data_IF_017130186993
#
_entry.id   IF_017130186993
#
_cell.length_a   1.000
_cell.length_b   1.000
_cell.length_c   1.000
_cell.angle_alpha   90.00
_cell.angle_beta   90.00
_cell.angle_gamma   90.00
#
_symmetry.space_group_name_H-M   'P 1'
#
loop_
_entity.id
_entity.type
_entity.pdbx_description
1 polymer ?
#
# COMPACT_ATOMS: atom_id res chain seq x y z
N UNK A 1 21.52 -47.62 -50.05
CA UNK A 1 21.89 -49.36 -49.39
C UNK A 1 21.46 -48.15 -47.64
N UNK A 2 19.97 -49.48 -47.28
CA UNK A 2 19.12 -49.29 -46.02
C UNK A 2 20.30 -49.51 -44.94
N UNK A 3 20.11 -48.92 -43.73
CA UNK A 3 20.18 -50.04 -42.78
C UNK A 3 19.33 -49.20 -41.33
N UNK A 4 18.11 -49.27 -40.99
CA UNK A 4 17.88 -49.17 -39.92
C UNK A 4 18.63 -49.96 -38.07
N UNK A 5 18.18 -48.55 -37.47
CA UNK A 5 18.68 -48.87 -36.51
C UNK A 5 17.65 -49.01 -35.28
N UNK A 6 16.96 -49.88 -34.67
CA UNK A 6 16.07 -49.98 -33.57
C UNK A 6 16.24 -49.57 -32.07
N UNK A 7 15.41 -48.33 -31.75
CA UNK A 7 15.89 -48.17 -30.53
C UNK A 7 14.79 -49.04 -29.41
N UNK A 8 14.70 -49.66 -28.74
CA UNK A 8 13.63 -49.97 -27.67
C UNK A 8 13.27 -49.14 -26.54
N UNK A 9 12.15 -48.50 -26.53
CA UNK A 9 11.68 -47.53 -25.33
C UNK A 9 11.99 -48.58 -24.03
N UNK A 10 12.82 -48.14 -23.46
CA UNK A 10 12.45 -48.47 -21.57
C UNK A 10 11.63 -47.64 -20.52
N UNK A 11 10.81 -47.89 -20.16
CA UNK A 11 9.59 -47.36 -19.82
C UNK A 11 10.21 -47.16 -18.07
N UNK A 12 10.17 -45.26 -18.31
CA UNK A 12 10.50 -45.17 -16.91
C UNK A 12 9.35 -44.88 -16.14
N UNK A 13 9.09 -45.45 -14.91
CA UNK A 13 8.13 -45.30 -14.10
C UNK A 13 8.02 -44.30 -13.72
N UNK A 14 6.67 -43.20 -13.38
CA UNK A 14 6.48 -42.02 -13.08
C UNK A 14 6.49 -42.15 -11.47
N UNK A 15 7.07 -41.16 -10.63
CA UNK A 15 6.74 -40.99 -9.07
C UNK A 15 5.48 -40.70 -8.93
N UNK A 16 4.58 -41.11 -8.47
CA UNK A 16 3.07 -40.86 -7.38
C UNK A 16 3.51 -39.31 -6.81
N UNK A 17 2.67 -38.62 -7.48
CA UNK A 17 2.59 -37.04 -7.17
C UNK A 17 1.78 -37.32 -5.80
N UNK A 18 3.00 -36.73 -4.56
CA UNK A 18 2.12 -36.43 -3.28
C UNK A 18 1.51 -35.39 -3.15
N UNK A 19 0.34 -35.39 -2.79
CA UNK A 19 -0.71 -34.37 -2.56
C UNK A 19 0.01 -33.08 -1.56
N UNK A 20 0.19 -31.86 -2.23
CA UNK A 20 1.07 -30.79 -1.81
C UNK A 20 0.35 -30.39 -0.35
N UNK A 21 0.90 -29.79 0.90
CA UNK A 21 0.30 -29.52 1.79
C UNK A 21 -1.20 -28.21 1.57
N UNK A 22 -0.78 -27.65 0.66
CA UNK A 22 -1.71 -26.74 0.05
C UNK A 22 -3.43 -26.91 -0.61
N UNK A 23 -3.27 -28.38 -0.74
CA UNK A 23 -4.94 -29.21 -1.28
C UNK A 23 -5.06 -29.47 0.04
N UNK A 24 -4.47 -29.56 1.33
CA UNK A 24 -4.86 -29.81 2.74
C UNK A 24 -5.49 -28.98 3.11
N UNK A 25 -5.25 -27.81 3.16
CA UNK A 25 -6.01 -26.04 3.66
C UNK A 25 -7.26 -26.09 2.49
N UNK A 26 -7.30 -26.25 1.52
CA UNK A 26 -8.50 -25.83 0.93
C UNK A 26 -9.59 -26.83 1.44
N UNK A 27 -9.12 -27.98 1.41
CA UNK A 27 -10.36 -29.15 2.18
C UNK A 27 -11.10 -29.17 3.40
N UNK A 28 -9.99 -28.30 4.37
CA UNK A 28 -10.17 -27.75 5.69
C UNK A 28 -11.83 -26.55 5.94
N UNK A 29 -11.68 -26.03 4.60
CA UNK A 29 -12.44 -24.68 4.49
C UNK A 29 -14.00 -24.99 3.48
N UNK A 30 -14.65 -26.23 3.31
CA UNK A 30 -15.52 -26.71 2.76
C UNK A 30 -16.78 -27.35 3.63
N UNK A 31 -16.16 -27.26 4.73
CA UNK A 31 -17.81 -27.56 5.50
C UNK A 31 -18.51 -26.62 5.74
N UNK A 32 -19.48 -26.72 5.37
CA UNK A 32 -21.49 -25.55 5.76
C UNK A 32 -21.73 -25.47 6.90
N UNK A 33 -20.98 -24.27 7.59
CA UNK A 33 -21.52 -24.27 8.81
C UNK A 33 -23.05 -23.52 8.46
N UNK A 34 -23.83 -24.07 9.19
CA UNK A 34 -24.88 -23.28 9.44
C UNK A 34 -25.11 -22.15 10.20
N UNK A 35 -25.36 -21.01 9.06
CA UNK A 35 -25.93 -19.53 9.85
C UNK A 35 -26.84 -19.49 10.98
N UNK A 36 -26.37 -19.24 11.84
CA UNK A 36 -27.96 -19.16 12.55
C UNK A 36 -28.28 -17.20 12.17
N UNK A 37 -29.45 -16.90 12.00
CA UNK A 37 -29.61 -15.80 12.02
C UNK A 37 -29.74 -15.04 13.23
N UNK A 38 -29.12 -13.75 13.42
CA UNK A 38 -29.20 -13.16 14.49
C UNK A 38 -30.19 -12.04 14.58
N UNK A 39 -31.24 -11.72 15.49
CA UNK A 39 -32.23 -10.73 15.14
C UNK A 39 -31.56 -9.45 15.13
N UNK A 40 -31.91 -8.97 14.36
CA UNK A 40 -31.33 -7.29 13.96
C UNK A 40 -32.01 -6.02 15.16
N UNK A 41 -31.43 -5.95 16.51
CA UNK A 41 -31.67 -4.88 16.83
C UNK A 41 -31.62 -3.34 16.30
N UNK A 42 -32.53 -2.57 16.42
CA UNK A 42 -32.07 -0.79 15.60
C UNK A 42 -31.32 -0.45 16.59
N UNK A 43 -29.86 -0.12 16.67
CA UNK A 43 -28.98 0.15 17.36
C UNK A 43 -29.27 2.20 16.87
N UNK A 44 -30.10 2.72 17.98
CA UNK A 44 -30.17 3.94 18.18
C UNK A 44 -28.96 4.90 18.28
N UNK A 45 -28.34 5.22 17.74
CA UNK A 45 -27.16 6.02 17.46
C UNK A 45 -27.30 7.05 18.24
N UNK A 46 -27.31 7.12 19.12
CA UNK A 46 -27.07 8.41 19.99
C UNK A 46 -25.38 9.44 20.15
N UNK A 47 -25.93 10.34 18.92
CA UNK A 47 -24.60 10.56 19.06
C UNK A 47 -24.22 12.01 20.32
N UNK A 48 -24.13 11.71 21.15
CA UNK A 48 -23.95 12.27 22.84
C UNK A 48 -22.17 13.15 22.50
N UNK A 49 -22.06 14.33 22.43
CA UNK A 49 -21.44 15.24 22.00
C UNK A 49 -20.27 15.15 22.97
N UNK A 50 -20.23 14.45 23.95
CA UNK A 50 -19.17 14.01 24.97
C UNK A 50 -18.03 13.15 24.53
N UNK A 51 -17.04 13.96 24.69
CA UNK A 51 -15.35 13.26 24.15
C UNK A 51 -15.23 12.20 24.82
N UNK A 52 -15.31 10.81 24.34
CA UNK A 52 -15.00 9.31 24.16
C UNK A 52 -13.50 9.59 23.81
N UNK A 53 -12.62 9.89 24.78
CA UNK A 53 -11.01 9.47 24.38
C UNK A 53 -11.19 7.93 24.36
N UNK A 54 -12.02 6.91 25.08
CA UNK A 54 -11.63 5.55 24.28
C UNK A 54 -12.24 5.10 22.89
N UNK A 55 -12.62 6.17 21.95
CA UNK A 55 -12.72 5.24 21.00
C UNK A 55 -11.72 5.13 19.88
N UNK A 56 -11.59 3.44 19.84
CA UNK A 56 -10.51 2.65 19.23
C UNK A 56 -10.33 3.79 17.47
N UNK A 57 -9.35 4.47 16.93
CA UNK A 57 -9.19 4.53 15.37
C UNK A 57 -8.85 4.07 14.65
N UNK A 58 -9.39 2.65 14.93
CA UNK A 58 -9.35 1.42 13.71
C UNK A 58 -10.71 1.47 13.28
N UNK A 59 -9.97 1.53 11.73
CA UNK A 59 -11.47 1.48 11.39
C UNK A 59 -11.51 -0.36 10.38
N UNK A 60 -10.72 -1.03 11.16
CA UNK A 60 -10.98 -2.17 10.68
C UNK A 60 -12.13 -2.67 11.56
N UNK A 61 -12.46 -2.19 12.50
CA UNK A 61 -14.14 -2.56 13.45
C UNK A 61 -14.89 -2.09 12.85
N UNK A 62 -15.21 -1.37 12.15
CA UNK A 62 -16.23 -0.63 11.25
C UNK A 62 -16.35 -1.18 10.06
N UNK A 63 -17.25 -2.13 9.48
CA UNK A 63 -17.52 -2.22 8.28
C UNK A 63 -18.44 -1.26 7.29
N UNK A 64 -17.62 -0.29 7.81
CA UNK A 64 -18.28 1.18 6.75
C UNK A 64 -17.44 1.79 6.16
N UNK A 65 -17.69 2.17 5.33
CA UNK A 65 -16.96 3.28 4.02
C UNK A 65 -16.64 4.23 4.69
N UNK A 66 -16.68 4.85 5.62
CA UNK A 66 -16.86 6.21 6.05
C UNK A 66 -16.26 5.94 7.82
N UNK A 67 -15.04 6.67 8.44
CA UNK A 67 -14.52 6.81 9.67
C UNK A 67 -15.74 7.89 10.32
N UNK A 68 -15.99 7.86 11.24
CA UNK A 68 -16.23 8.68 12.62
C UNK A 68 -15.32 9.99 12.56
N UNK A 69 -13.68 9.40 13.44
CA UNK A 69 -13.01 10.57 13.73
C UNK A 69 -11.77 10.28 13.05
N UNK A 70 -10.80 11.18 12.90
CA UNK A 70 -9.57 10.88 12.14
C UNK A 70 -8.72 11.98 12.67
N UNK A 71 -7.39 11.62 13.39
CA UNK A 71 -6.58 12.67 13.51
C UNK A 71 -5.73 12.91 12.02
N UNK A 72 -5.54 12.84 11.01
CA UNK A 72 -5.07 13.16 10.03
C UNK A 72 -5.33 14.85 9.57
N UNK A 73 -4.44 15.50 9.78
CA UNK A 73 -3.97 17.12 9.12
C UNK A 73 -3.65 17.84 10.41
N UNK A 74 -4.42 17.39 11.68
CA UNK A 74 -4.49 17.80 13.00
C UNK A 74 -3.90 17.37 14.16
N UNK A 75 -3.52 15.95 14.21
CA UNK A 75 -3.59 14.90 14.85
C UNK A 75 -4.20 15.45 16.10
N UNK A 76 -5.05 15.86 16.14
CA UNK A 76 -6.33 15.89 17.37
C UNK A 76 -7.04 14.69 16.95
N UNK A 77 -8.02 14.54 17.10
CA UNK A 77 -9.29 13.41 17.18
C UNK A 77 -9.99 13.98 16.57
N UNK A 78 -10.65 14.47 15.76
CA UNK A 78 -11.63 15.31 14.73
C UNK A 78 -12.67 14.19 13.96
N UNK A 79 -13.86 15.00 14.24
CA UNK A 79 -14.82 14.47 13.16
C UNK A 79 -13.99 15.09 11.67
N UNK A 80 -14.36 13.76 10.29
CA UNK A 80 -13.88 14.79 9.00
C UNK A 80 -14.35 16.23 9.00
N UNK A 81 -15.48 16.53 9.55
CA UNK A 81 -16.28 17.61 9.07
C UNK A 81 -15.09 18.50 9.31
N UNK A 82 -15.17 18.51 11.21
CA UNK A 82 -14.19 19.92 11.38
C UNK A 82 -12.63 19.96 11.42
N UNK A 83 -12.34 19.32 10.62
CA UNK A 83 -10.74 19.46 9.55
C UNK A 83 -10.96 20.57 9.11
N UNK A 84 -10.16 21.52 9.13
CA UNK A 84 -10.21 23.08 8.06
C UNK A 84 -9.35 22.77 6.80
N UNK A 85 -9.53 21.00 6.21
CA UNK A 85 -9.12 20.70 4.82
C UNK A 85 -10.08 19.61 4.46
N UNK A 86 -9.92 19.58 3.20
CA UNK A 86 -10.39 18.68 2.51
C UNK A 86 -10.01 17.20 2.47
N UNK A 87 -10.91 16.70 3.38
CA UNK A 87 -10.14 14.86 4.20
C UNK A 87 -10.75 14.01 3.32
N UNK A 88 -10.21 12.76 2.78
CA UNK A 88 -10.66 11.71 2.24
C UNK A 88 -10.44 10.41 3.08
N UNK A 89 -10.90 9.55 3.69
CA UNK A 89 -10.53 8.42 4.42
C UNK A 89 -11.30 7.10 4.00
N UNK A 90 -10.33 6.33 2.98
CA UNK A 90 -10.53 5.36 2.53
C UNK A 90 -10.02 4.24 3.23
N UNK A 91 -11.37 3.49 3.82
CA UNK A 91 -11.07 2.35 4.74
C UNK A 91 -10.89 1.13 4.05
N UNK A 92 -10.28 0.32 4.84
CA UNK A 92 -10.11 -1.79 4.35
C UNK A 92 -11.13 -1.53 3.71
N UNK A 93 -12.50 -1.57 4.28
CA UNK A 93 -13.63 -2.40 3.59
C UNK A 93 -13.43 -1.64 2.50
N UNK A 94 -13.69 -0.02 1.91
CA UNK A 94 -14.08 0.23 0.83
C UNK A 94 -12.50 -0.07 -0.31
N UNK A 95 -10.99 -0.29 0.35
CA UNK A 95 -10.12 -1.16 -0.43
C UNK A 95 -10.53 -2.38 -0.93
N UNK A 96 -11.26 -3.42 -0.26
CA UNK A 96 -11.24 -4.96 -0.51
C UNK A 96 -12.60 -4.65 -0.97
N UNK A 97 -13.65 -4.24 -1.20
CA UNK A 97 -14.48 -3.86 -2.04
C UNK A 97 -14.43 -3.47 -4.12
N UNK A 98 -13.85 -2.04 -3.52
CA UNK A 98 -13.44 -1.87 -5.03
C UNK A 98 -12.43 -2.39 -5.68
N UNK A 99 -11.64 -3.73 -5.15
CA UNK A 99 -10.87 -4.39 -5.04
C UNK A 99 -9.09 -3.47 -5.60
N UNK A 100 -9.31 -2.43 -4.65
CA UNK A 100 -7.96 -1.45 -4.23
C UNK A 100 -6.76 -2.12 -3.83
N UNK A 101 -5.80 -2.90 -4.55
CA UNK A 101 -5.11 -3.67 -4.39
C UNK A 101 -3.27 -2.82 -4.15
N UNK A 102 -3.40 -1.58 -4.53
CA UNK A 102 -2.02 -0.85 -4.35
C UNK A 102 -2.53 0.82 -4.00
N UNK A 103 -1.81 1.53 -3.41
CA UNK A 103 -1.76 2.65 -3.08
C UNK A 103 -1.75 3.64 -4.43
N UNK A 104 -1.26 3.47 -5.36
CA UNK A 104 -1.80 4.18 -6.59
C UNK A 104 -2.92 4.23 -7.07
N UNK A 105 -3.92 2.67 -6.95
CA UNK A 105 -5.17 2.48 -7.19
C UNK A 105 -6.25 3.13 -6.46
N UNK A 106 -5.56 3.50 -5.25
CA UNK A 106 -6.67 4.15 -4.38
C UNK A 106 -6.23 5.40 -4.33
N UNK A 107 -5.12 6.26 -4.43
CA UNK A 107 -5.25 7.40 -4.94
C UNK A 107 -5.60 7.99 -6.36
N UNK A 108 -5.66 6.72 -7.26
CA UNK A 108 -6.24 7.37 -8.98
C UNK A 108 -8.01 7.21 -8.18
N UNK A 109 -8.93 6.53 -7.27
CA UNK A 109 -10.18 6.32 -7.22
C UNK A 109 -10.15 7.24 -6.32
N UNK A 110 -9.09 8.22 -5.77
CA UNK A 110 -9.65 9.13 -4.24
C UNK A 110 -9.93 11.01 -5.33
N UNK A 111 -11.17 11.52 -5.16
CA UNK A 111 -11.48 12.53 -5.55
C UNK A 111 -10.77 13.92 -5.61
N UNK A 112 -10.08 14.39 -6.44
CA UNK A 112 -9.34 15.14 -6.56
C UNK A 112 -7.62 15.16 -6.42
N UNK A 113 -7.98 13.95 -6.97
CA UNK A 113 -6.44 13.39 -7.26
C UNK A 113 -6.18 13.35 -8.69
N UNK A 114 -5.22 13.55 -9.31
CA UNK A 114 -5.39 13.16 -11.22
C UNK A 114 -4.33 12.48 -11.16
N UNK A 115 -4.09 10.95 -11.46
CA UNK A 115 -3.35 10.23 -11.52
C UNK A 115 -2.26 10.66 -13.30
N UNK A 116 -1.20 10.44 -13.28
CA UNK A 116 -0.61 10.64 -14.79
C UNK A 116 0.38 9.88 -15.19
N UNK A 117 -0.19 8.53 -16.10
CA UNK A 117 0.61 7.67 -15.67
C UNK A 117 1.57 7.61 -17.26
N UNK A 118 2.95 7.44 -17.01
CA UNK A 118 4.55 7.93 -17.70
C UNK A 118 4.57 6.52 -18.19
N UNK A 119 4.92 5.62 -17.63
CA UNK A 119 5.12 4.09 -17.94
C UNK A 119 3.97 3.14 -17.74
N UNK A 120 4.76 1.90 -18.11
CA UNK A 120 4.13 0.55 -17.23
C UNK A 120 4.24 0.43 -16.19
N UNK A 121 5.18 1.06 -14.81
CA UNK A 121 5.84 1.27 -13.67
C UNK A 121 5.47 2.18 -13.16
N UNK A 122 5.33 3.34 -14.01
CA UNK A 122 5.13 5.12 -12.27
C UNK A 122 4.41 6.00 -13.31
N UNK A 123 3.62 5.83 -12.19
CA UNK A 123 2.57 7.03 -11.99
C UNK A 123 2.74 7.94 -11.03
N UNK A 124 2.62 9.35 -11.95
CA UNK A 124 2.56 10.54 -10.68
C UNK A 124 1.29 11.33 -10.18
N UNK A 125 1.05 12.01 -9.40
CA UNK A 125 -0.29 11.78 -8.65
C UNK A 125 0.06 13.38 -8.88
N UNK A 126 -1.33 14.11 -8.87
CA UNK A 126 -1.17 15.49 -9.05
C UNK A 126 -2.32 16.18 -7.80
N UNK A 127 -2.64 16.95 -7.51
CA UNK A 127 -3.66 17.60 -6.74
C UNK A 127 -3.61 19.13 -6.66
N UNK A 128 -4.75 19.44 -6.98
CA UNK A 128 -4.79 21.27 -7.17
C UNK A 128 -3.67 21.79 -8.63
N UNK A 129 -3.21 20.86 -9.37
CA UNK A 129 -1.92 21.35 -9.98
C UNK A 129 -0.72 21.44 -9.71
N UNK A 130 -0.88 20.62 -8.35
CA UNK A 130 0.81 20.83 -7.44
C UNK A 130 1.01 19.06 -7.87
N UNK A 131 2.26 18.60 -7.98
CA UNK A 131 2.44 17.14 -7.67
C UNK A 131 2.51 16.57 -5.89
N UNK A 132 2.05 15.64 -6.18
CA UNK A 132 2.17 14.84 -4.79
C UNK A 132 3.25 14.64 -3.91
N UNK A 133 4.14 15.06 -3.54
CA UNK A 133 5.08 14.49 -2.58
C UNK A 133 4.95 14.47 -1.19
N UNK A 134 4.02 14.91 -0.98
CA UNK A 134 4.31 14.33 0.76
C UNK A 134 3.37 13.17 1.02
N UNK A 135 4.00 12.47 1.84
CA UNK A 135 3.39 10.43 2.24
C UNK A 135 3.90 10.75 3.85
N UNK A 136 3.23 9.84 4.44
CA UNK A 136 3.42 9.42 5.56
C UNK A 136 2.96 7.84 6.22
N UNK A 137 3.53 7.34 6.96
CA UNK A 137 3.37 5.74 7.49
C UNK A 137 2.97 5.94 9.05
N UNK A 138 1.87 5.78 9.50
CA UNK A 138 1.69 5.94 10.91
C UNK A 138 1.91 7.97 11.19
N UNK A 139 1.66 8.48 10.51
CA UNK A 139 1.78 10.18 10.42
C UNK A 139 3.30 10.34 10.67
N UNK A 140 3.92 9.39 10.43
CA UNK A 140 5.82 9.67 9.95
C UNK A 140 6.29 10.22 8.39
N UNK A 141 6.52 11.55 8.43
CA UNK A 141 6.54 11.89 7.23
C UNK A 141 7.65 11.53 6.05
N UNK A 142 7.20 10.87 4.74
CA UNK A 142 8.39 10.77 3.98
C UNK A 142 8.03 11.61 2.67
N UNK A 143 8.91 12.28 2.17
CA UNK A 143 8.79 12.62 0.70
C UNK A 143 9.48 11.61 -0.44
N UNK A 144 8.59 11.62 -1.62
CA UNK A 144 8.33 10.92 -2.87
C UNK A 144 8.60 11.73 -4.01
N UNK A 145 9.96 12.19 -4.46
CA UNK A 145 10.61 12.60 -6.01
C UNK A 145 9.99 12.41 -6.95
N UNK A 146 9.61 12.91 -7.68
CA UNK A 146 9.11 12.92 -9.38
C UNK A 146 9.94 12.15 -9.88
N UNK A 147 11.57 12.92 -9.74
CA UNK A 147 12.74 12.36 -10.05
C UNK A 147 13.29 11.05 -9.24
N UNK A 148 13.08 10.63 -8.36
CA UNK A 148 13.33 9.99 -7.35
C UNK A 148 12.25 9.16 -6.67
N UNK A 149 11.64 8.55 -7.43
CA UNK A 149 9.73 7.74 -7.62
C UNK A 149 10.28 6.21 -8.11
N UNK A 150 10.97 5.05 -7.30
CA UNK A 150 11.23 4.01 -6.77
C UNK A 150 10.24 3.20 -6.72
N UNK A 151 8.60 3.78 -7.01
CA UNK A 151 7.46 2.98 -7.43
C UNK A 151 6.79 3.05 -5.91
N UNK A 152 6.67 3.57 -5.49
CA UNK A 152 6.04 3.74 -3.64
C UNK A 152 4.59 2.98 -4.15
N UNK A 153 4.10 4.02 -4.73
CA UNK A 153 2.80 3.73 -4.65
C UNK A 153 2.08 2.36 -5.71
N UNK A 154 3.19 1.86 -5.85
CA UNK A 154 2.73 0.04 -6.07
C UNK A 154 3.11 -1.06 -4.73
N UNK A 155 2.92 -0.46 -3.68
CA UNK A 155 3.07 -1.00 -2.46
C UNK A 155 1.26 -1.85 -2.47
N UNK A 156 1.22 -2.41 -1.39
CA UNK A 156 0.20 -3.52 -1.35
C UNK A 156 -0.74 -2.86 -0.24
N UNK A 157 -2.08 -2.76 -0.60
CA UNK A 157 -3.29 -2.45 0.34
C UNK A 157 -3.34 -3.27 1.14
N UNK A 158 -3.03 -4.36 1.51
CA UNK A 158 -3.74 -5.31 2.32
C UNK A 158 -2.64 -5.25 3.36
N UNK A 159 -1.54 -4.54 4.02
CA UNK A 159 -0.99 -3.82 5.46
C UNK A 159 -1.43 -2.99 5.94
N UNK A 160 -2.52 -2.33 5.23
CA UNK A 160 -2.74 -0.93 5.39
C UNK A 160 -4.44 -1.05 6.60
N UNK A 161 -4.67 -0.53 7.17
CA UNK A 161 -6.27 -0.01 8.14
C UNK A 161 -7.10 0.87 6.75
N UNK A 162 -6.49 1.68 6.64
CA UNK A 162 -7.14 3.08 6.19
C UNK A 162 -5.78 3.73 5.12
N UNK A 163 -6.57 4.59 4.17
CA UNK A 163 -5.40 5.32 3.75
C UNK A 163 -6.15 6.63 3.47
N UNK A 164 -5.89 7.57 3.85
CA UNK A 164 -6.01 8.98 4.42
C UNK A 164 -5.64 10.19 3.53
N UNK A 165 -5.91 10.69 2.71
CA UNK A 165 -5.83 11.62 2.05
C UNK A 165 -6.32 13.66 2.19
N UNK A 166 -5.09 14.16 2.35
CA UNK A 166 -5.26 15.92 3.00
C UNK A 166 -4.96 16.48 2.30
N UNK A 167 -6.13 17.04 1.19
CA UNK A 167 -5.38 18.03 -0.06
C UNK A 167 -5.62 19.37 0.37
N UNK A 168 -4.46 20.07 -0.06
CA UNK A 168 -3.88 21.91 0.03
C UNK A 168 -2.85 21.64 0.65
N UNK A 169 -2.82 22.78 1.71
CA UNK A 169 -1.91 23.52 2.16
C UNK A 169 -1.58 22.52 3.33
N UNK A 170 -0.78 21.31 3.29
CA UNK A 170 -0.44 20.51 4.33
C UNK A 170 0.98 20.91 5.41
N UNK A 171 1.65 21.80 5.16
CA UNK A 171 2.11 22.37 5.94
C UNK A 171 2.21 22.30 7.33
N UNK A 172 1.20 22.16 8.26
CA UNK A 172 0.98 21.95 9.70
C UNK A 172 1.35 20.52 9.96
N UNK A 173 1.45 19.57 8.97
CA UNK A 173 1.55 18.27 9.40
C UNK A 173 2.92 17.30 8.68
N UNK A 174 3.31 18.24 7.43
CA UNK A 174 4.12 17.72 6.69
C UNK A 174 5.40 18.75 6.71
N UNK A 175 5.51 19.86 7.40
CA UNK A 175 6.63 20.98 6.91
C UNK A 175 6.41 21.44 5.89
N UNK A 176 7.84 21.01 5.00
CA UNK A 176 7.77 21.26 3.77
C UNK A 176 7.02 20.28 2.70
N UNK A 177 6.92 21.20 1.41
CA UNK A 177 6.33 20.42 0.56
C UNK A 177 5.46 21.32 -0.51
N UNK A 178 5.18 20.13 -1.41
CA UNK A 178 3.98 21.04 -1.98
C UNK A 178 2.38 20.90 -1.54
N UNK A 179 1.88 22.41 -2.08
CA UNK A 179 0.32 21.96 -1.74
C UNK A 179 -0.33 21.95 -2.15
N UNK A 180 -0.11 20.40 -2.27
CA UNK A 180 -0.75 18.73 -3.61
C UNK A 180 -1.93 18.48 -2.58
N UNK A 181 -1.16 17.72 -1.79
CA UNK A 181 -2.20 16.37 -0.61
C UNK A 181 -0.80 16.28 0.03
N UNK A 182 -1.21 15.64 0.93
CA UNK A 182 -0.42 14.89 2.27
C UNK A 182 -1.57 13.48 1.99
N UNK A 183 -0.51 12.06 2.18
CA UNK A 183 -1.18 11.12 1.89
C UNK A 183 -0.46 10.13 3.20
N UNK A 184 -1.71 9.79 4.58
CA UNK A 184 -1.11 9.16 5.15
C UNK A 184 -1.76 7.58 4.46
N UNK A 185 -0.48 6.36 5.16
CA UNK A 185 -1.08 5.21 5.31
C UNK A 185 -1.10 4.53 6.72
N UNK A 186 -2.16 4.39 7.11
CA UNK A 186 -2.00 3.91 8.57
C UNK A 186 -2.10 2.32 8.30
N UNK A 187 -0.99 1.81 8.95
CA UNK A 187 -0.53 0.39 9.14
C UNK A 187 -2.10 -0.41 10.06
N UNK A 188 -2.45 -1.81 9.38
CA UNK A 188 -3.07 -2.44 10.59
C UNK A 188 -2.15 -2.63 12.11
N UNK A 189 -2.94 -3.14 12.58
CA UNK A 189 -2.90 -3.46 14.27
C UNK A 189 -3.04 -4.49 14.43
N UNK A 190 -2.53 -5.26 15.14
CA UNK A 190 -2.73 -6.90 16.04
C UNK A 190 -3.88 -6.35 17.34
N UNK A 191 -4.95 -5.79 16.77
CA UNK A 191 -6.11 -5.52 18.13
C UNK A 191 -6.91 -6.99 18.45
N UNK A 192 -7.29 -8.32 18.14
CA UNK A 192 -7.66 -9.33 18.63
C UNK A 192 -7.65 -10.11 19.68
N UNK A 193 -8.35 -10.07 20.43
CA UNK A 193 -8.37 -10.81 21.65
C UNK A 193 -8.50 -12.32 21.35
N UNK A 194 -9.00 -12.68 20.02
CA UNK A 194 -8.79 -14.24 20.09
C UNK A 194 -8.26 -14.36 18.86
N UNK A 195 -8.25 -15.90 17.76
CA UNK A 195 -7.25 -16.17 16.72
C UNK A 195 -8.31 -15.93 15.90
N UNK A 196 -7.86 -14.86 14.89
CA UNK A 196 -8.56 -14.32 13.33
C UNK A 196 -7.53 -14.64 12.30
N UNK A 197 -8.85 -15.51 11.13
CA UNK A 197 -7.85 -15.30 10.23
C UNK A 197 -8.50 -15.24 8.54
N UNK A 198 -8.35 -14.47 7.49
CA UNK A 198 -8.63 -14.24 6.53
C UNK A 198 -7.63 -14.76 5.31
N UNK A 199 -7.94 -16.00 4.50
CA UNK A 199 -7.39 -16.06 3.40
C UNK A 199 -8.09 -15.45 2.27
N UNK A 200 -7.73 -14.96 1.14
CA UNK A 200 -8.13 -14.84 -0.12
C UNK A 200 -7.79 -15.14 -0.93
N UNK A 201 -7.78 -15.45 -2.39
CA UNK A 201 -7.41 -15.98 -3.30
C UNK A 201 -8.25 -15.16 -4.62
N UNK A 202 -7.32 -14.72 -5.66
CA UNK A 202 -8.45 -14.25 -6.34
C UNK A 202 -7.83 -14.35 -7.90
N UNK A 203 -8.56 -15.01 -9.07
CA UNK A 203 -8.11 -15.00 -10.88
C UNK A 203 -8.84 -14.10 -11.37
N UNK A 204 -7.94 -13.40 -12.53
CA UNK A 204 -8.34 -12.34 -13.30
C UNK A 204 -8.04 -12.75 -15.12
N UNK A 205 -8.40 -11.63 -15.53
CA UNK A 205 -8.16 -11.22 -16.71
C UNK A 205 -6.02 -11.32 -16.45
N UNK A 206 -5.47 -11.79 -18.00
CA UNK A 206 -3.99 -11.74 -18.07
C UNK A 206 -3.26 -12.75 -16.91
N UNK A 207 -4.16 -13.77 -16.85
CA UNK A 207 -3.69 -14.74 -15.68
C UNK A 207 -3.06 -14.19 -14.51
N UNK A 208 -3.96 -12.87 -14.19
CA UNK A 208 -3.79 -12.52 -12.83
C UNK A 208 -4.28 -13.65 -11.71
N UNK A 209 -3.39 -13.71 -10.99
CA UNK A 209 -3.56 -14.62 -9.93
C UNK A 209 -2.95 -13.77 -8.31
N UNK A 210 -3.63 -14.15 -7.60
CA UNK A 210 -3.53 -13.05 -6.63
C UNK A 210 -3.74 -13.94 -5.22
N UNK A 211 -3.23 -14.02 -4.05
CA UNK A 211 -3.40 -14.92 -2.56
C UNK A 211 -2.78 -14.02 -1.43
N UNK A 212 -3.50 -13.69 -0.66
CA UNK A 212 -3.38 -13.21 0.86
C UNK A 212 -3.83 -13.88 2.15
N UNK A 213 -2.74 -14.06 2.79
CA UNK A 213 -3.68 -14.54 4.31
C UNK A 213 -3.00 -13.60 5.27
N UNK A 214 -3.81 -13.05 6.05
CA UNK A 214 -4.13 -12.56 6.99
C UNK A 214 -4.51 -12.95 8.57
N UNK A 215 -3.69 -13.05 9.31
CA UNK A 215 -3.80 -13.93 10.97
C UNK A 215 -3.19 -12.83 11.62
N UNK A 216 -4.43 -13.14 13.27
CA UNK A 216 -3.49 -12.12 14.02
C UNK A 216 -4.31 -12.89 15.38
N UNK A 217 -4.13 -13.36 16.50
CA UNK A 217 -3.94 -14.16 17.78
C UNK A 217 -3.11 -13.06 19.00
N UNK A 218 -3.85 -13.34 20.23
CA UNK A 218 -2.84 -13.49 21.44
C UNK A 218 -2.33 -14.46 21.56
N UNK A 219 -0.59 -13.67 21.53
CA UNK A 219 0.69 -14.22 21.95
C UNK A 219 0.75 -14.84 23.09
N UNK A 220 -0.41 -14.30 24.68
CA UNK A 220 -0.21 -14.53 25.51
C UNK A 220 -1.78 -14.94 26.43
N UNK A 221 -2.04 -15.62 27.05
CA UNK A 221 -3.34 -16.13 27.12
C UNK A 221 -4.13 -14.64 28.39
N UNK A 222 -3.32 -13.93 28.73
CA UNK A 222 -3.96 -12.91 29.15
C UNK A 222 -4.83 -12.16 28.25
N UNK A 223 -4.47 -11.95 26.93
CA UNK A 223 -4.66 -11.00 25.92
C UNK A 223 -3.60 -9.57 25.42
N UNK A 224 -2.76 -9.36 26.64
CA UNK A 224 -2.15 -8.07 26.82
C UNK A 224 -0.98 -7.90 25.76
N UNK A 225 -0.43 -9.39 25.12
CA UNK A 225 -0.06 -9.59 23.91
C UNK A 225 -0.09 -10.10 22.34
N UNK A 226 -0.27 -9.35 21.19
CA UNK A 226 -1.06 -10.10 20.41
C UNK A 226 0.13 -9.48 19.02
N UNK A 227 -0.40 -10.57 18.39
CA UNK A 227 0.46 -10.71 17.00
C UNK A 227 -0.53 -10.74 15.71
N UNK A 228 -0.18 -10.12 14.73
CA UNK A 228 -0.79 -10.18 13.17
C UNK A 228 0.35 -10.27 12.56
N UNK A 229 0.09 -10.80 11.53
CA UNK A 229 0.79 -11.60 10.61
C UNK A 229 0.21 -11.80 8.55
N UNK A 230 0.33 -10.49 8.17
CA UNK A 230 -0.11 -10.56 6.88
C UNK A 230 1.31 -10.94 5.56
N UNK A 231 0.89 -11.87 4.63
CA UNK A 231 1.73 -12.11 3.73
C UNK A 231 0.95 -12.48 2.36
N UNK A 232 1.34 -12.16 1.17
CA UNK A 232 0.31 -11.82 -0.38
C UNK A 232 1.48 -12.41 -1.35
N UNK A 233 1.04 -12.92 -2.41
CA UNK A 233 1.81 -13.04 -3.63
C UNK A 233 0.48 -12.22 -4.47
N UNK A 234 1.42 -11.74 -5.52
CA UNK A 234 0.79 -11.78 -7.03
C UNK A 234 1.22 -12.06 -7.95
N UNK A 235 1.06 -12.53 -9.21
CA UNK A 235 1.89 -12.89 -10.43
C UNK A 235 0.48 -12.51 -11.53
N UNK A 236 1.10 -11.90 -12.72
CA UNK A 236 0.00 -11.49 -13.61
C UNK A 236 0.56 -10.88 -14.74
N UNK A 237 0.21 -11.12 -15.91
CA UNK A 237 0.78 -10.60 -17.53
C UNK A 237 -0.15 -9.22 -17.63
N UNK A 238 -0.17 -8.54 -18.75
CA UNK A 238 -0.75 -7.42 -18.96
C UNK A 238 -1.47 -7.71 -20.14
N UNK A 239 -2.25 -6.64 -20.63
CA UNK A 239 -2.80 -6.39 -22.03
C UNK A 239 -1.45 -6.00 -23.25
N UNK A 240 -0.64 -5.59 -22.19
CA UNK A 240 0.88 -5.28 -23.58
C UNK A 240 1.79 -6.66 -23.50
N UNK A 241 2.44 -6.74 -24.35
CA UNK A 241 2.75 -7.89 -25.21
C UNK A 241 4.02 -8.06 -24.33
N UNK A 242 4.28 -9.36 -23.76
CA UNK A 242 5.72 -9.84 -23.01
C UNK A 242 5.27 -9.08 -21.74
N UNK A 243 4.82 -7.92 -21.49
CA UNK A 243 4.50 -7.80 -19.99
C UNK A 243 4.27 -8.96 -19.11
N UNK A 244 5.23 -8.69 -17.89
CA UNK A 244 4.81 -9.48 -16.44
C UNK A 244 5.28 -9.23 -15.31
N UNK A 245 4.19 -9.06 -14.35
CA UNK A 245 4.82 -8.82 -13.20
C UNK A 245 4.50 -9.64 -12.12
N UNK A 246 5.01 -9.34 -10.69
CA UNK A 246 5.13 -10.17 -9.77
C UNK A 246 5.32 -9.29 -8.09
N UNK A 247 4.79 -9.53 -7.75
CA UNK A 247 4.64 -9.18 -6.75
C UNK A 247 4.99 -9.74 -4.76
N UNK A 248 5.54 -9.70 -4.00
CA UNK A 248 5.33 -10.46 -2.86
C UNK A 248 5.68 -9.51 -1.73
N UNK A 249 4.79 -9.70 -0.55
CA UNK A 249 5.01 -8.87 0.98
C UNK A 249 4.79 -9.29 2.02
N UNK A 250 5.29 -9.28 2.46
CA UNK A 250 5.19 -10.10 4.02
C UNK A 250 5.24 -8.69 5.30
N UNK A 251 4.50 -8.74 5.94
CA UNK A 251 3.96 -7.76 7.51
C UNK A 251 3.45 -8.66 8.50
N UNK A 252 4.33 -7.87 9.28
CA UNK A 252 4.39 -8.56 10.73
C UNK A 252 4.47 -7.34 11.82
N UNK A 253 3.26 -7.53 12.69
CA UNK A 253 3.47 -6.10 13.71
C UNK A 253 2.90 -6.97 15.42
N UNK A 254 3.63 -6.55 16.40
CA UNK A 254 2.99 -7.40 17.41
C UNK A 254 2.62 -5.94 18.95
N UNK A 255 1.26 -5.83 18.87
CA UNK A 255 0.87 -5.08 20.02
C UNK A 255 1.20 -5.51 21.28
N UNK A 256 1.76 -4.80 22.14
CA UNK A 256 1.96 -4.90 23.90
C UNK A 256 1.39 -4.01 24.90
N UNK A 257 0.22 -4.65 25.68
CA UNK A 257 -0.21 -3.66 26.22
C UNK A 257 0.48 -3.49 27.92
N UNK A 258 1.82 -3.07 28.01
CA UNK A 258 2.88 -3.21 28.93
C UNK A 258 1.89 -2.81 29.96
N UNK A 259 1.53 -1.58 30.45
CA UNK A 259 0.37 -1.37 31.09
C UNK A 259 -0.59 -1.29 30.98
N UNK A 260 -2.02 -0.77 31.89
CA UNK A 260 -3.16 -0.67 31.43
C UNK A 260 -3.21 0.39 30.35
N UNK A 261 -1.97 1.64 30.74
CA UNK A 261 -2.48 2.94 30.13
C UNK A 261 -1.21 3.11 28.95
N UNK A 262 -0.31 2.05 29.45
CA UNK A 262 0.93 2.21 28.05
C UNK A 262 0.50 1.12 26.68
N UNK A 263 0.88 1.14 25.56
CA UNK A 263 0.49 0.23 24.33
C UNK A 263 1.89 0.21 23.62
N UNK A 264 2.81 -0.53 23.43
CA UNK A 264 3.83 -0.83 22.51
C UNK A 264 3.55 -1.34 21.32
N UNK A 265 3.87 -1.05 19.99
CA UNK A 265 4.01 -1.62 19.04
C UNK A 265 5.14 -1.88 18.06
N UNK A 266 5.68 -2.46 17.70
CA UNK A 266 7.00 -3.20 16.89
C UNK A 266 6.61 -3.70 15.62
N UNK A 267 6.91 -3.52 14.81
CA UNK A 267 6.60 -4.34 13.40
C UNK A 267 7.44 -4.54 12.02
N UNK A 268 6.91 -5.08 10.99
CA UNK A 268 8.58 -5.50 10.04
C UNK A 268 7.33 -5.59 9.11
N UNK A 269 7.98 -4.43 8.15
CA UNK A 269 7.17 -4.62 6.62
C UNK A 269 8.49 -4.87 5.16
N UNK A 270 7.89 -5.86 4.99
CA UNK A 270 8.68 -5.88 3.51
C UNK A 270 8.32 -6.13 2.12
N UNK A 271 7.90 -5.43 1.33
CA UNK A 271 7.31 -5.67 0.15
C UNK A 271 8.64 -5.71 -1.39
N UNK A 272 8.65 -6.11 -1.90
CA UNK A 272 9.32 -7.18 -3.08
C UNK A 272 8.44 -7.13 -4.47
N UNK A 273 8.36 -5.97 -5.80
CA UNK A 273 8.37 -6.76 -6.93
C UNK A 273 9.48 -6.72 -8.28
N UNK A 274 8.81 -7.45 -9.08
CA UNK A 274 9.91 -7.62 -10.18
C UNK A 274 9.02 -7.56 -11.96
N UNK A 275 8.74 -6.63 -12.16
CA UNK A 275 8.64 -6.16 -13.83
C UNK A 275 8.99 -7.03 -14.85
N UNK A 276 8.92 -7.97 -15.74
CA UNK A 276 9.53 -8.55 -17.26
C UNK A 276 8.97 -7.26 -17.81
N UNK A 277 9.52 -7.04 -18.96
CA UNK A 277 9.76 -6.39 -19.88
C UNK A 277 9.18 -4.83 -19.96
N UNK A 278 8.81 -3.81 -18.79
CA UNK A 278 8.81 -3.46 -18.50
C UNK A 278 8.80 -1.79 -19.92
N UNK A 279 7.83 -1.16 -20.16
CA UNK A 279 8.06 0.14 -20.98
C UNK A 279 8.58 1.43 -20.30
N UNK A 280 9.58 1.86 -20.70
CA UNK A 280 9.97 3.39 -20.79
C UNK A 280 9.67 4.27 -21.29
N UNK A 281 8.59 5.14 -21.28
CA UNK A 281 7.67 6.30 -21.71
C UNK A 281 6.80 5.08 -22.98
N UNK A 282 5.99 5.58 -23.86
CA UNK A 282 5.32 5.76 -24.47
C UNK A 282 5.93 5.20 -26.32
N UNK A 283 4.80 4.94 -26.96
CA UNK A 283 4.71 4.79 -28.47
C UNK A 283 4.99 5.94 -29.02
N UNK A 284 5.77 6.42 -30.20
CA UNK A 284 5.70 8.21 -30.77
C UNK A 284 4.39 8.07 -31.57
N UNK A 285 3.61 8.84 -31.48
CA UNK A 285 2.46 9.44 -31.45
C UNK A 285 2.36 9.80 -33.00
N UNK A 286 3.53 10.29 -33.54
CA UNK A 286 3.43 10.35 -35.31
C UNK A 286 4.45 9.60 -35.60
N UNK A 287 3.99 9.59 -37.12
CA UNK A 287 5.01 9.48 -38.32
C UNK A 287 5.71 10.62 -38.78
N UNK A 288 6.81 10.66 -39.57
CA UNK A 288 8.03 11.68 -39.88
C UNK A 288 7.48 12.26 -40.78
N UNK A 289 5.90 11.92 -41.44
CA UNK A 289 5.75 12.80 -42.47
C UNK A 289 4.62 13.75 -41.80
N UNK A 290 4.66 13.43 -40.56
CA UNK A 290 3.53 14.25 -39.76
C UNK A 290 1.84 13.45 -39.52
N UNK A 291 1.67 12.18 -40.36
CA UNK A 291 0.08 11.41 -40.26
C UNK A 291 0.50 11.12 -38.64
N UNK A 292 -0.69 10.42 -37.80
CA UNK A 292 -0.79 9.91 -37.05
C UNK A 292 -0.68 8.54 -37.22
N UNK A 293 0.05 8.26 -36.01
CA UNK A 293 0.71 6.27 -35.75
C UNK A 293 -0.81 5.80 -35.21
N UNK A 294 -0.80 4.15 -35.79
CA UNK A 294 -2.10 3.44 -35.41
C UNK A 294 -0.95 2.54 -34.72
N UNK A 295 -0.85 2.17 -33.70
CA UNK A 295 -0.30 1.48 -32.71
C UNK A 295 -1.43 0.25 -32.19
N UNK A 296 -1.23 -1.03 -32.38
CA UNK A 296 -2.29 -1.89 -31.11
C UNK A 296 -2.11 -1.53 -30.03
N UNK A 297 -2.83 -2.08 -29.43
CA UNK A 297 -3.35 -2.09 -27.60
C UNK A 297 -2.06 -2.55 -27.45
N UNK A 298 -1.89 -3.51 -27.63
CA UNK A 298 -0.93 -4.42 -27.14
C UNK A 298 0.63 -4.05 -27.16
N UNK A 299 1.02 -3.44 -28.32
CA UNK A 299 2.34 -3.19 -28.95
C UNK A 299 3.19 -2.29 -27.99
N UNK A 300 4.76 -3.41 -27.83
CA UNK A 300 5.39 -2.55 -27.09
C UNK A 300 6.67 -2.13 -27.84
N UNK A 301 7.70 -1.26 -27.21
CA UNK A 301 8.74 -1.45 -27.83
C UNK A 301 9.60 -1.72 -27.00
N UNK A 302 9.27 -2.40 -25.66
CA UNK A 302 10.34 -2.91 -24.37
C UNK A 302 11.26 -4.14 -25.05
N UNK A 303 12.64 -4.09 -24.60
CA UNK A 303 12.97 -5.48 -25.14
C UNK A 303 12.97 -6.10 -24.27
N UNK A 304 13.25 -7.57 -24.49
CA UNK A 304 13.73 -8.54 -23.76
C UNK A 304 14.66 -8.68 -22.75
N UNK A 305 15.24 -7.90 -22.29
CA UNK A 305 16.43 -7.69 -21.52
C UNK A 305 16.09 -6.97 -20.47
N UNK A 306 14.78 -6.29 -20.86
CA UNK A 306 14.28 -5.04 -19.97
C UNK A 306 13.69 -5.63 -18.51
N UNK A 307 14.04 -5.05 -17.66
CA UNK A 307 13.17 -5.17 -16.19
C UNK A 307 12.98 -4.33 -15.31
N UNK A 308 12.39 -4.14 -14.19
CA UNK A 308 12.21 -2.90 -13.16
C UNK A 308 12.22 -4.21 -12.14
N UNK A 309 13.35 -4.20 -10.86
CA UNK A 309 13.30 -4.75 -9.18
C UNK A 309 13.39 -4.13 -8.54
N UNK A 310 12.05 -3.84 -7.47
CA UNK A 310 11.69 -2.88 -6.32
C UNK A 310 11.91 -4.04 -5.17
N UNK A 311 12.72 -3.53 -4.22
CA UNK A 311 12.31 -4.12 -2.85
C UNK A 311 12.46 -3.09 -1.40
N UNK A 312 11.69 -2.80 -0.70
CA UNK A 312 11.54 -2.00 0.15
C UNK A 312 11.38 -2.75 1.76
N UNK A 313 11.91 -2.68 2.98
CA UNK A 313 11.73 -2.62 4.25
C UNK A 313 11.96 -1.68 5.27
N UNK A 314 10.78 -1.89 6.05
CA UNK A 314 10.30 -1.41 7.06
C UNK A 314 10.33 -1.82 8.18
N UNK A 315 10.97 -1.24 9.50
CA UNK A 315 11.32 -1.41 11.13
C UNK A 315 10.35 -0.27 11.23
N UNK A 316 9.64 -0.21 12.64
CA UNK A 316 8.77 0.91 13.09
C UNK A 316 8.70 0.02 14.56
N UNK A 317 8.30 1.32 15.43
CA UNK A 317 7.90 1.22 16.91
C UNK A 317 6.95 2.56 17.23
N UNK A 318 6.15 1.86 17.62
CA UNK A 318 4.79 2.99 18.30
C UNK A 318 5.03 2.95 19.43
N UNK A 319 4.81 3.81 20.31
CA UNK A 319 4.66 3.90 21.55
C UNK A 319 3.73 5.12 22.41
N UNK A 320 2.34 4.04 22.79
CA UNK A 320 0.78 5.56 23.34
C UNK A 320 0.95 5.24 24.86
N UNK A 321 1.30 6.11 25.52
CA UNK A 321 0.63 6.60 26.95
C UNK A 321 -0.36 7.28 27.08
N UNK A 322 -1.28 6.66 27.27
CA UNK A 322 -2.53 7.14 28.19
C UNK A 322 -2.46 7.94 29.96
N UNK A 323 -2.77 9.08 30.27
CA UNK A 323 -3.09 9.92 31.57
C UNK A 323 -4.15 9.88 31.71
N UNK A 324 -4.67 9.65 33.22
CA UNK A 324 -5.59 9.79 33.61
C UNK A 324 -6.08 11.23 33.95
N UNK A 325 -5.67 12.43 33.53
CA UNK A 325 -5.94 13.36 33.04
C UNK A 325 -6.86 13.48 31.07
N UNK A 326 -6.69 12.09 31.19
CA UNK A 326 -7.30 12.67 29.21
C UNK A 326 -6.65 12.78 28.39
N UNK A 327 -5.04 13.11 28.84
CA UNK A 327 -3.48 13.04 28.04
C UNK A 327 -3.24 11.89 27.81
N UNK A 328 -2.93 12.12 26.26
CA UNK A 328 -1.78 11.09 25.92
C UNK A 328 -0.68 11.61 24.80
N UNK A 329 0.45 11.03 25.31
CA UNK A 329 2.18 11.42 24.57
C UNK A 329 2.05 9.77 23.86
N UNK A 330 2.17 10.53 22.45
CA UNK A 330 3.23 9.12 21.39
C UNK A 330 4.09 9.07 20.69
N UNK A 331 5.10 8.64 20.74
CA UNK A 331 6.20 8.06 20.37
C UNK A 331 6.36 7.40 19.10
N UNK A 332 6.55 7.94 17.82
CA UNK A 332 6.92 6.76 16.90
C UNK A 332 8.11 6.62 16.23
N UNK A 333 8.64 5.82 15.65
CA UNK A 333 9.92 5.54 15.11
C UNK A 333 9.98 5.03 13.72
N UNK A 334 10.44 4.87 12.79
CA UNK A 334 10.56 3.99 11.93
C UNK A 334 12.00 4.11 10.92
N UNK A 335 12.50 3.32 10.75
CA UNK A 335 13.68 2.95 9.68
C UNK A 335 12.98 2.45 8.38
N UNK A 336 13.62 2.49 7.07
CA UNK A 336 12.50 2.17 5.79
C UNK A 336 14.06 2.08 4.63
N UNK A 337 14.16 1.01 4.12
CA UNK A 337 15.05 1.12 3.04
C UNK A 337 14.28 0.64 1.75
N UNK A 338 14.49 1.80 0.86
CA UNK A 338 13.59 0.92 -0.37
C UNK A 338 15.14 0.95 -1.77
N UNK A 339 14.79 -0.19 -2.56
CA UNK A 339 16.06 -0.46 -3.31
C UNK A 339 14.98 -0.57 -4.69
N UNK A 340 16.02 -0.30 -5.72
CA UNK A 340 15.25 -0.29 -7.22
C UNK A 340 16.65 -0.64 -7.93
N UNK A 341 16.31 -1.37 -8.74
CA UNK A 341 17.57 -1.93 -10.22
C UNK A 341 16.35 -2.23 -11.30
N UNK A 342 16.93 -1.22 -12.27
CA UNK A 342 16.05 -1.39 -13.36
C UNK A 342 16.83 -1.35 -14.68
N UNK A 343 16.76 -2.00 -15.72
CA UNK A 343 17.00 -2.22 -17.41
C UNK A 343 15.85 -1.62 -18.24
N UNK A 344 16.17 -0.28 -18.59
CA UNK A 344 14.99 0.03 -19.70
C UNK A 344 15.69 0.91 -20.54
N UNK A 345 14.49 0.68 -21.96
CA UNK A 345 14.85 1.40 -23.05
C UNK A 345 13.81 2.40 -23.25
N UNK A 346 13.60 3.28 -23.95
CA UNK A 346 12.49 4.38 -24.37
C UNK A 346 12.87 4.72 -25.88
N UNK A 347 12.13 5.08 -26.89
CA UNK A 347 12.30 5.16 -28.10
C UNK A 347 12.21 6.61 -28.16
N UNK A 348 13.26 7.44 -28.93
CA UNK A 348 12.60 8.29 -29.91
C UNK A 348 12.88 8.64 -31.21
N UNK A 349 12.61 10.04 -31.49
CA UNK A 349 12.34 9.80 -33.13
C UNK A 349 10.90 10.04 -33.33
N UNK A 350 10.85 10.08 -35.32
CA UNK A 350 9.41 9.68 -35.98
C UNK A 350 9.75 8.36 -37.04
N UNK A 351 9.01 7.13 -36.71
CA UNK A 351 9.11 6.06 -37.38
C UNK A 351 8.54 7.07 -39.02
N UNK A 352 9.30 6.63 -39.74
CA UNK A 352 8.93 6.49 -41.14
C UNK A 352 7.88 5.50 -41.79
N UNK A 353 6.62 6.06 -42.23
CA UNK A 353 5.58 5.39 -42.66
C UNK A 353 5.72 3.82 -42.88
N UNK A 354 6.38 4.28 -44.45
CA UNK A 354 6.45 2.67 -44.85
C UNK A 354 7.91 1.47 -44.36
N UNK A 355 8.63 2.25 -44.06
CA UNK A 355 9.88 1.77 -43.81
C UNK A 355 10.05 1.73 -42.17
N UNK A 356 9.10 2.10 -41.58
CA UNK A 356 9.56 2.05 -40.04
C UNK A 356 10.50 2.51 -39.55
N UNK A 357 11.68 3.30 -40.44
CA UNK A 357 13.10 3.75 -40.09
C UNK A 357 12.94 5.08 -39.35
N UNK A 358 13.34 5.34 -38.50
CA UNK A 358 13.66 7.15 -37.93
C UNK A 358 13.58 6.94 -36.61
N UNK A 359 13.48 5.71 -35.38
CA UNK A 359 12.91 5.47 -34.30
C UNK A 359 14.99 4.97 -33.67
N UNK A 360 15.19 5.58 -32.67
CA UNK A 360 16.18 5.32 -32.21
C UNK A 360 16.08 5.10 -30.31
N UNK A 361 16.59 3.94 -30.13
CA UNK A 361 16.58 3.32 -28.95
C UNK A 361 17.16 3.74 -27.82
N UNK A 362 17.09 4.51 -26.59
CA UNK A 362 18.39 5.23 -25.35
C UNK A 362 18.03 3.70 -24.16
N UNK A 363 18.54 2.98 -24.11
CA UNK A 363 18.90 2.25 -23.08
C UNK A 363 19.80 2.75 -22.13
N UNK A 364 19.32 2.29 -20.48
CA UNK A 364 19.39 2.57 -19.14
C UNK A 364 19.32 1.78 -18.52
N UNK A 365 20.47 1.85 -17.77
CA UNK A 365 20.71 0.68 -16.14
C UNK A 365 20.87 1.43 -15.38
N UNK A 366 19.40 1.25 -14.43
CA UNK A 366 19.59 2.63 -13.10
C UNK A 366 19.11 1.55 -12.23
N UNK A 367 20.06 2.58 -10.93
CA UNK A 367 19.85 1.88 -9.88
C UNK A 367 20.08 2.60 -8.30
N UNK A 368 19.16 2.72 -7.91
CA UNK A 368 19.32 3.59 -6.91
C UNK A 368 18.82 2.66 -5.49
N UNK A 369 19.42 3.48 -4.25
CA UNK A 369 18.79 3.61 -2.43
C UNK A 369 18.54 4.54 -1.81
N UNK A 370 17.52 4.37 -1.11
CA UNK A 370 16.92 5.61 -0.03
C UNK A 370 16.50 5.15 1.24
N UNK A 371 17.70 5.50 1.84
CA UNK A 371 17.28 5.20 3.08
C UNK A 371 16.80 6.32 4.35
N UNK A 372 15.49 5.89 4.66
CA UNK A 372 14.75 6.83 6.24
C UNK A 372 15.02 6.42 7.24
N UNK A 373 15.14 7.28 8.18
CA UNK A 373 15.04 7.81 9.57
C UNK A 373 13.76 8.20 9.75
N UNK A 374 13.00 8.18 10.77
CA UNK A 374 11.90 9.20 10.79
C UNK A 374 11.97 8.91 12.63
N UNK A 375 11.25 10.03 13.26
CA UNK A 375 10.62 9.88 14.67
C UNK A 375 9.99 10.88 14.61
N UNK A 376 8.87 10.83 15.46
CA UNK A 376 7.77 11.89 15.76
C UNK A 376 7.61 11.57 17.26
N UNK A 377 7.31 12.89 18.27
CA UNK A 377 6.86 12.68 19.42
C UNK A 377 6.12 13.90 19.37
N UNK A 378 4.44 13.69 20.03
CA UNK A 378 3.45 14.41 20.55
C UNK A 378 3.14 14.16 21.99
N UNK A 379 2.08 15.30 22.11
CA UNK A 379 1.21 15.30 23.58
C UNK A 379 -0.24 15.91 22.89
N UNK A 380 -1.35 15.30 23.33
CA UNK A 380 -2.58 15.74 23.01
C UNK A 380 -3.37 15.64 24.23
N UNK A 381 -4.05 16.46 24.38
CA UNK A 381 -5.38 16.31 25.46
C UNK A 381 -6.16 17.61 25.15
N UNK A 382 -7.33 17.14 26.05
CA UNK A 382 -8.14 18.41 26.80
C UNK A 382 -7.91 19.13 27.78
N UNK A 383 -7.86 20.86 28.24
CA UNK A 383 -8.01 21.62 29.31
C UNK A 383 -9.02 22.74 29.41
N UNK A 384 -9.23 23.01 30.27
CA UNK A 384 -10.43 23.68 30.48
C UNK A 384 -9.77 25.50 30.27
N UNK A 385 -10.51 26.51 29.86
CA UNK A 385 -10.06 27.23 30.21
C UNK A 385 -11.69 28.15 29.46
N UNK A 386 -11.65 29.59 30.50
CA UNK A 386 -12.43 30.19 30.45
C UNK A 386 -14.15 29.73 30.41
N UNK A 387 -14.46 28.83 31.00
CA UNK A 387 -15.53 28.21 31.35
C UNK A 387 -15.94 27.12 29.14
N UNK A 388 -15.17 26.82 28.55
CA UNK A 388 -14.78 26.33 27.46
C UNK A 388 -13.70 25.34 28.01
N UNK A 389 -14.16 23.95 27.17
CA UNK A 389 -13.07 22.91 26.59
C UNK A 389 -12.55 23.16 25.35
N UNK A 390 -11.11 23.10 26.03
CA UNK A 390 -10.04 23.11 24.22
C UNK A 390 -9.39 22.09 24.59
N UNK A 391 -9.01 21.87 23.15
CA UNK A 391 -8.19 20.71 22.93
C UNK A 391 -6.97 21.39 22.42
N UNK A 392 -5.45 20.38 22.91
CA UNK A 392 -4.07 21.13 22.56
C UNK A 392 -3.57 19.90 22.07
N UNK A 393 -2.56 20.04 21.17
CA UNK A 393 -1.70 19.17 20.23
C UNK A 393 -0.20 20.18 20.41
N UNK A 394 0.89 19.41 21.04
CA UNK A 394 2.16 19.86 20.47
C UNK A 394 3.27 18.75 20.28
N UNK A 395 4.07 19.07 19.39
CA UNK A 395 5.15 17.94 19.39
C UNK A 395 6.14 17.86 18.65
N UNK A 396 6.49 17.69 18.01
CA UNK A 396 8.10 17.49 16.82
C UNK A 396 8.35 16.35 15.99
N UNK A 397 8.45 16.40 15.02
CA UNK A 397 9.36 15.59 14.05
C UNK A 397 10.68 15.48 13.53
N UNK A 398 11.23 14.56 13.43
CA UNK A 398 12.36 14.62 12.78
C UNK A 398 12.59 13.49 11.94
N UNK A 399 12.83 13.86 10.31
CA UNK A 399 13.04 12.65 8.99
C UNK A 399 14.26 12.91 8.18
N UNK A 400 15.20 11.92 8.45
CA UNK A 400 16.20 12.25 7.52
C UNK A 400 16.10 10.81 6.41
N UNK A 401 15.91 11.60 5.01
CA UNK A 401 16.06 11.07 3.64
C UNK A 401 17.14 10.83 3.20
N UNK A 402 17.94 9.94 2.96
CA UNK A 402 19.68 9.84 1.20
C UNK A 402 18.93 9.05 0.61
N UNK A 403 19.23 9.82 -0.63
CA UNK A 403 18.89 8.92 -1.96
C UNK A 403 20.50 8.79 -2.39
N UNK A 404 20.97 7.36 -3.18
CA UNK A 404 22.10 7.03 -3.89
C UNK A 404 21.94 6.57 -4.83
#
# INVERSE_FOLDING_TARGET
MMSFINHTRDGQRQPAATPSLLAACIALALTPTTAFAASTAEDTVVVDGGFDNTQDLSASQEQDYSVKTTTTGTKLLLVPRDIPQSVSVISQQRMADQNLQSIGQVLTNTTGITAQVQDSDRTVFYSRGFFVSNYAYDDLPTSISEVWNFGDTAADTAIYDRIEVVRGATGLMSGTGNPAAYVNMVRKHADSQEFKGNVSASYGSWDKQRYVLDLQAPLVESGKVRGRLITGYQDNDSFVDNYHYRKKFLYGVMDADVTDSTTLSVGYEYQESHTADPTWGGLPTWYSDGSKTNYNRSQTVAPDWAYSDKDSTRIFANLTQRFDNGWEAHINGMHAETNFDSKLMYMSGYPDKETGAGLVGYGGWNRGERKQDAVDAFLRGGFDLFGRQHEMMFGGSFSRQRNH
#
